data_IF_484627138358
#
_entry.id   IF_484627138358
#
_cell.length_a   1.000
_cell.length_b   1.000
_cell.length_c   1.000
_cell.angle_alpha   90.00
_cell.angle_beta   90.00
_cell.angle_gamma   90.00
#
_symmetry.space_group_name_H-M   'P 1'
#
loop_
_entity.id
_entity.type
_entity.pdbx_description
1 polymer ?
#
# COMPACT_ATOMS: atom_id res chain seq x y z
N UNK A 1 31.50 -16.27 28.66
CA UNK A 1 30.63 -16.76 27.99
C UNK A 1 29.08 -16.20 28.71
N UNK A 2 28.42 -16.24 27.51
CA UNK A 2 27.13 -15.41 27.88
C UNK A 2 26.07 -16.09 27.89
N UNK A 3 25.67 -16.67 28.59
CA UNK A 3 24.59 -17.41 28.73
C UNK A 3 23.06 -16.72 28.68
N UNK A 4 22.24 -17.50 27.49
CA UNK A 4 21.42 -16.98 27.49
C UNK A 4 19.78 -17.46 27.62
N UNK A 5 18.51 -17.02 28.11
CA UNK A 5 17.75 -18.00 27.82
C UNK A 5 16.24 -17.19 28.52
N UNK A 6 15.16 -17.33 27.88
CA UNK A 6 14.15 -17.44 27.91
C UNK A 6 13.48 -17.53 29.34
N UNK A 7 12.92 -16.15 29.83
CA UNK A 7 12.52 -16.32 31.50
C UNK A 7 11.08 -16.62 31.84
N UNK A 8 10.34 -15.64 31.07
CA UNK A 8 9.01 -15.16 30.47
C UNK A 8 8.44 -15.16 29.24
N UNK A 9 7.15 -16.07 28.96
CA UNK A 9 6.31 -15.57 28.34
C UNK A 9 5.02 -15.44 28.37
N UNK A 10 4.74 -14.42 28.27
CA UNK A 10 3.17 -13.84 28.89
C UNK A 10 2.14 -13.00 28.00
N UNK A 11 1.26 -13.19 27.31
CA UNK A 11 -0.16 -12.64 26.67
C UNK A 11 -0.24 -11.28 27.24
N UNK A 12 -0.69 -10.55 26.53
CA UNK A 12 -0.77 -9.04 26.51
C UNK A 12 -1.92 -8.82 26.10
N UNK A 13 -3.05 -7.71 26.93
CA UNK A 13 -4.64 -7.75 26.13
C UNK A 13 -5.10 -8.66 25.97
N UNK A 14 -5.70 -8.59 24.73
CA UNK A 14 -6.68 -9.35 24.64
C UNK A 14 -5.87 -10.91 23.78
N UNK A 15 -4.52 -11.31 23.82
CA UNK A 15 -4.15 -12.27 23.29
C UNK A 15 -3.39 -12.45 21.79
N UNK A 16 -3.61 -11.27 21.70
CA UNK A 16 -2.86 -10.50 20.51
C UNK A 16 -1.14 -10.39 19.94
N UNK A 17 -0.86 -10.27 21.33
CA UNK A 17 0.38 -9.89 21.37
C UNK A 17 0.64 -10.56 22.46
N UNK A 18 2.11 -10.99 22.23
CA UNK A 18 2.75 -12.27 23.39
C UNK A 18 4.41 -11.24 23.36
N UNK A 19 4.46 -11.09 24.76
CA UNK A 19 6.22 -10.71 25.56
C UNK A 19 6.69 -12.10 25.85
N UNK A 20 8.09 -11.63 25.10
CA UNK A 20 8.95 -12.97 24.94
C UNK A 20 10.07 -11.97 25.94
N UNK A 21 10.12 -12.44 26.91
CA UNK A 21 11.40 -12.28 28.28
C UNK A 21 12.87 -13.20 27.68
N UNK A 22 14.12 -12.06 27.54
CA UNK A 22 15.40 -13.01 27.83
C UNK A 22 15.55 -12.26 29.00
N UNK A 23 16.97 -13.47 29.23
CA UNK A 23 18.08 -12.87 30.48
C UNK A 23 19.40 -13.09 29.91
N UNK A 24 20.00 -12.63 29.73
CA UNK A 24 21.79 -12.59 29.19
C UNK A 24 22.38 -13.06 30.79
N UNK A 25 22.93 -13.87 30.68
CA UNK A 25 24.16 -13.89 32.34
C UNK A 25 25.57 -13.50 31.72
N UNK A 26 26.38 -12.79 31.77
CA UNK A 26 28.10 -12.90 31.34
C UNK A 26 28.58 -13.31 32.60
N UNK A 27 29.68 -13.67 32.42
CA UNK A 27 30.98 -14.69 33.46
C UNK A 27 30.70 -14.15 34.46
N UNK A 28 30.65 -12.75 34.62
CA UNK A 28 30.92 -11.58 36.06
C UNK A 28 29.56 -11.88 37.13
N UNK A 29 28.86 -12.35 36.59
CA UNK A 29 26.99 -12.84 37.04
C UNK A 29 26.18 -11.56 37.06
N UNK A 30 26.70 -10.22 36.06
CA UNK A 30 25.60 -9.40 35.42
C UNK A 30 24.64 -9.81 34.44
N UNK A 31 23.69 -9.63 34.77
CA UNK A 31 22.33 -9.59 34.27
C UNK A 31 21.55 -9.31 33.37
N UNK A 32 21.01 -9.34 32.18
CA UNK A 32 20.56 -7.97 31.63
C UNK A 32 19.20 -8.76 30.85
N UNK A 33 18.08 -8.04 31.21
CA UNK A 33 16.51 -8.23 30.89
C UNK A 33 16.23 -7.87 29.79
N UNK A 34 15.74 -8.18 28.46
CA UNK A 34 15.21 -8.06 27.47
C UNK A 34 13.80 -8.14 27.07
N UNK A 35 12.56 -7.57 27.40
CA UNK A 35 11.73 -7.83 26.55
C UNK A 35 11.13 -7.49 25.38
N UNK A 36 10.52 -8.38 24.58
CA UNK A 36 10.32 -8.55 23.20
C UNK A 36 8.78 -8.45 22.54
N UNK A 37 7.86 -7.36 22.21
CA UNK A 37 6.76 -7.97 21.86
C UNK A 37 6.63 -8.35 20.68
N UNK A 38 5.55 -9.66 20.71
CA UNK A 38 5.37 -10.10 19.17
C UNK A 38 3.73 -10.19 18.62
N UNK A 39 3.47 -10.16 17.34
CA UNK A 39 2.16 -10.79 17.18
C UNK A 39 2.12 -12.04 17.50
N UNK A 40 0.91 -12.85 18.22
CA UNK A 40 0.55 -13.85 18.11
C UNK A 40 0.67 -14.98 17.01
N UNK A 41 0.75 -14.52 16.16
CA UNK A 41 1.33 -15.16 14.81
C UNK A 41 3.01 -15.52 14.70
N UNK A 42 3.91 -14.58 14.92
CA UNK A 42 4.75 -14.73 14.92
C UNK A 42 5.26 -15.90 15.68
N UNK A 43 4.87 -15.48 17.22
CA UNK A 43 5.10 -16.37 18.19
C UNK A 43 5.01 -17.56 17.68
N UNK A 44 3.71 -18.25 16.95
CA UNK A 44 3.66 -19.15 17.01
C UNK A 44 4.46 -19.88 16.06
N UNK A 45 4.73 -18.98 14.68
CA UNK A 45 5.58 -19.11 13.67
C UNK A 45 7.10 -19.67 14.09
N UNK A 46 7.56 -18.77 15.37
CA UNK A 46 9.48 -19.41 15.75
C UNK A 46 9.23 -20.06 16.79
N UNK A 47 8.25 -20.66 17.20
CA UNK A 47 7.73 -21.65 17.95
C UNK A 47 9.16 -21.23 19.17
N UNK A 48 8.60 -20.29 19.93
CA UNK A 48 9.25 -19.85 20.90
C UNK A 48 8.86 -20.41 22.31
N UNK A 49 10.15 -21.17 22.97
CA UNK A 49 9.92 -21.87 24.66
C UNK A 49 10.80 -21.15 25.64
N UNK A 50 10.17 -21.06 26.63
CA UNK A 50 11.14 -21.16 28.00
C UNK A 50 12.18 -21.73 28.13
N UNK A 51 13.03 -21.45 28.41
CA UNK A 51 14.58 -22.20 28.78
C UNK A 51 15.53 -21.89 28.02
N UNK A 52 16.11 -22.52 28.01
CA UNK A 52 18.15 -21.94 27.50
C UNK A 52 17.59 -21.82 25.74
N UNK A 53 18.29 -20.58 25.43
CA UNK A 53 18.21 -19.71 24.11
C UNK A 53 19.97 -19.45 23.72
N UNK A 54 20.34 -19.43 22.39
CA UNK A 54 21.06 -18.81 21.85
C UNK A 54 21.47 -17.70 21.41
N UNK A 55 22.21 -16.70 20.85
CA UNK A 55 22.18 -15.52 20.42
C UNK A 55 21.56 -15.75 19.02
N UNK A 56 21.64 -16.75 18.36
CA UNK A 56 20.14 -16.34 17.02
C UNK A 56 19.17 -16.00 17.58
N UNK A 57 18.31 -17.12 18.63
CA UNK A 57 17.07 -16.98 18.74
C UNK A 57 17.00 -15.90 19.53
N UNK A 58 17.61 -15.19 20.10
CA UNK A 58 17.41 -13.85 20.57
C UNK A 58 17.10 -12.98 20.04
N UNK A 59 18.35 -12.78 18.55
CA UNK A 59 18.42 -12.09 17.51
C UNK A 59 17.00 -12.02 16.47
N UNK A 60 16.84 -13.23 16.44
CA UNK A 60 15.11 -13.51 15.32
C UNK A 60 14.42 -12.89 16.24
N UNK A 61 13.97 -13.42 17.83
CA UNK A 61 12.86 -12.63 18.10
C UNK A 61 12.93 -11.06 17.93
N UNK A 62 14.02 -10.47 18.19
CA UNK A 62 14.31 -8.97 18.40
C UNK A 62 13.90 -8.35 17.14
N UNK A 63 14.40 -8.74 16.34
CA UNK A 63 14.06 -8.19 14.62
C UNK A 63 12.34 -9.17 14.62
N UNK A 64 12.12 -9.95 14.99
CA UNK A 64 10.66 -9.93 14.43
C UNK A 64 9.77 -9.14 15.56
N UNK A 65 10.18 -8.48 16.46
CA UNK A 65 9.56 -7.63 17.53
C UNK A 65 9.67 -5.93 16.95
N UNK A 66 10.34 -5.81 16.06
CA UNK A 66 11.29 -4.51 15.16
C UNK A 66 10.08 -4.81 13.97
N UNK A 67 10.17 -5.61 13.70
CA UNK A 67 8.34 -6.16 12.00
C UNK A 67 7.71 -5.93 12.94
N UNK A 68 6.91 -6.24 14.04
CA UNK A 68 5.82 -6.17 14.34
C UNK A 68 5.51 -4.84 15.17
N UNK A 69 6.30 -4.33 15.39
CA UNK A 69 6.70 -2.48 15.62
C UNK A 69 5.96 -1.46 14.37
N UNK A 70 7.20 -1.91 13.25
CA UNK A 70 6.72 -1.59 12.16
C UNK A 70 5.29 -1.44 11.60
N UNK A 71 4.90 -2.73 11.76
CA UNK A 71 3.63 -3.32 11.26
C UNK A 71 2.11 -2.35 11.72
N UNK A 72 1.98 -2.15 13.18
CA UNK A 72 1.94 -1.63 14.08
C UNK A 72 1.23 -0.34 13.40
N UNK A 73 2.57 0.13 13.12
CA UNK A 73 2.49 1.86 12.78
C UNK A 73 2.10 1.57 11.38
N UNK A 74 2.40 0.84 10.44
CA UNK A 74 1.83 0.69 9.22
C UNK A 74 0.18 0.44 9.46
N UNK A 75 -0.35 0.04 10.55
CA UNK A 75 -1.67 -0.34 10.49
C UNK A 75 -2.64 0.90 11.11
N UNK A 76 -1.77 1.87 11.84
CA UNK A 76 -1.91 3.06 12.23
C UNK A 76 -2.12 3.85 10.79
N UNK A 77 -1.06 4.26 10.03
CA UNK A 77 -1.09 4.74 8.84
C UNK A 77 -1.82 4.80 7.72
N UNK A 78 -2.76 3.34 7.88
CA UNK A 78 -3.43 3.12 6.85
C UNK A 78 -5.08 3.26 7.51
N UNK A 79 -5.08 3.80 8.65
CA UNK A 79 -6.27 4.79 9.57
C UNK A 79 -6.85 5.84 8.62
N UNK A 80 -5.51 6.60 8.58
CA UNK A 80 -5.49 7.78 7.14
C UNK A 80 -5.59 8.02 5.85
N UNK A 81 -5.63 6.46 5.63
CA UNK A 81 -6.01 6.07 4.29
C UNK A 81 -5.67 4.98 3.58
N UNK A 82 -6.04 4.53 2.76
CA UNK A 82 -4.97 3.14 1.48
C UNK A 82 -3.67 3.65 1.34
N UNK A 83 -3.03 2.89 1.22
CA UNK A 83 -1.84 2.96 0.18
C UNK A 83 -1.24 1.85 -0.14
N UNK A 84 -0.78 2.23 -1.32
CA UNK A 84 0.05 0.91 -1.96
C UNK A 84 1.21 0.68 -0.92
N UNK A 85 1.71 -0.93 -1.49
CA UNK A 85 2.83 -1.68 -0.84
C UNK A 85 4.40 -0.24 -1.03
N UNK A 86 4.33 0.02 -2.16
CA UNK A 86 5.48 1.14 -1.97
C UNK A 86 5.14 2.15 -1.81
N UNK A 87 4.28 2.74 -1.45
CA UNK A 87 3.59 3.82 -0.45
C UNK A 87 3.76 3.79 0.95
N UNK A 88 3.21 2.32 1.70
CA UNK A 88 3.55 2.15 2.50
C UNK A 88 4.86 2.30 3.17
N UNK A 89 5.73 1.30 2.39
CA UNK A 89 7.50 1.43 2.63
C UNK A 89 7.75 2.63 2.71
N UNK A 90 7.57 3.27 1.83
CA UNK A 90 8.15 4.83 2.23
C UNK A 90 7.83 5.95 3.30
N UNK A 91 6.07 5.50 3.71
CA UNK A 91 6.46 6.01 4.92
C UNK A 91 6.73 5.53 6.34
N UNK A 92 6.69 4.33 6.55
CA UNK A 92 7.49 3.68 7.57
C UNK A 92 9.29 4.00 7.37
N UNK A 93 9.82 3.95 6.14
CA UNK A 93 10.98 4.73 6.30
C UNK A 93 11.07 5.77 6.76
N UNK A 94 10.12 6.95 6.02
CA UNK A 94 9.63 7.98 6.80
C UNK A 94 9.86 8.51 8.34
N UNK A 95 9.56 7.45 8.98
CA UNK A 95 9.00 7.25 10.13
C UNK A 95 10.45 6.65 11.39
N UNK A 96 11.36 6.53 10.46
CA UNK A 96 12.61 6.08 10.92
C UNK A 96 13.03 4.45 11.30
N UNK A 97 11.84 3.73 10.37
CA UNK A 97 12.54 2.38 10.52
C UNK A 97 13.41 1.75 8.99
N UNK A 98 14.23 0.99 9.04
CA UNK A 98 14.95 0.72 8.34
C UNK A 98 14.18 -0.14 7.01
N UNK A 99 15.14 0.02 5.79
CA UNK A 99 14.11 -0.39 4.55
C UNK A 99 13.90 -1.75 4.51
N UNK A 100 14.45 -2.77 5.70
CA UNK A 100 14.12 -4.23 5.54
C UNK A 100 13.11 -4.29 6.47
N UNK A 101 13.06 -3.79 7.29
CA UNK A 101 11.96 -3.75 8.75
C UNK A 101 10.77 -3.22 8.06
N UNK A 102 10.77 -1.93 7.26
CA UNK A 102 9.70 -1.22 6.56
C UNK A 102 9.46 -2.54 5.38
N UNK A 103 10.09 -3.68 4.53
CA UNK A 103 9.76 -4.14 3.76
C UNK A 103 9.03 -5.37 4.14
N UNK A 104 9.36 -6.05 5.25
CA UNK A 104 8.64 -7.19 5.98
C UNK A 104 7.44 -6.96 6.52
N UNK A 105 7.30 -5.48 7.30
CA UNK A 105 6.44 -5.01 7.76
C UNK A 105 5.38 -4.83 6.92
N UNK A 106 4.92 -4.71 5.66
CA UNK A 106 4.86 -4.26 4.27
C UNK A 106 3.87 -5.53 3.81
N UNK A 107 4.89 -6.65 3.92
CA UNK A 107 4.47 -7.83 3.30
C UNK A 107 3.94 -8.60 4.58
N UNK A 108 3.75 -8.36 6.03
CA UNK A 108 2.61 -8.74 6.92
C UNK A 108 1.56 -7.88 6.97
N UNK A 109 1.62 -6.69 6.78
CA UNK A 109 0.30 -6.02 6.42
C UNK A 109 -0.52 -6.75 4.97
N UNK A 110 -0.25 -7.07 3.96
CA UNK A 110 -0.64 -7.59 3.05
C UNK A 110 -1.00 -9.15 3.44
N UNK A 111 -0.28 -10.17 4.33
CA UNK A 111 -0.58 -10.97 4.47
C UNK A 111 -1.99 -10.94 5.61
N UNK A 112 -1.92 -10.07 6.41
CA UNK A 112 -3.28 -9.56 7.03
C UNK A 112 -4.64 -9.16 6.38
N UNK A 113 -4.23 -9.04 5.00
CA UNK A 113 -4.95 -8.15 3.94
C UNK A 113 -5.42 -7.04 4.30
N UNK A 114 -4.84 -5.99 4.97
CA UNK A 114 -4.70 -4.83 5.40
C UNK A 114 -4.29 -3.99 3.84
N UNK A 115 -4.18 -4.72 3.21
CA UNK A 115 -3.21 -4.11 2.19
C UNK A 115 -3.72 -4.82 0.98
N UNK A 116 -4.80 -4.52 -0.14
CA UNK A 116 -4.89 -5.57 -1.34
C UNK A 116 -4.56 -4.69 -2.52
N UNK A 117 -3.23 -4.87 -2.82
CA UNK A 117 -3.12 -3.67 -4.30
C UNK A 117 -3.88 -4.17 -5.16
N UNK A 118 -4.25 -5.34 -5.55
CA UNK A 118 -4.83 -5.33 -6.85
C UNK A 118 -7.06 -4.41 -6.48
N UNK A 119 -7.00 -4.95 -5.35
CA UNK A 119 -8.35 -4.31 -4.91
C UNK A 119 -8.35 -2.56 -4.91
N UNK A 120 -7.23 -2.00 -4.13
CA UNK A 120 -6.67 -0.81 -4.17
C UNK A 120 -6.89 -0.09 -5.15
N UNK A 121 -5.65 -0.46 -5.96
CA UNK A 121 -5.80 0.26 -7.54
C UNK A 121 -7.22 -0.08 -8.20
N UNK A 122 -8.06 -1.28 -8.38
CA UNK A 122 -9.21 -1.03 -8.96
C UNK A 122 -9.83 -0.21 -8.40
N UNK A 123 -10.10 0.03 -7.52
CA UNK A 123 -11.10 1.51 -6.42
C UNK A 123 -10.29 2.67 -6.57
N UNK A 124 -8.98 2.95 -6.62
CA UNK A 124 -8.54 3.63 -7.11
C UNK A 124 -9.13 4.86 -8.97
N UNK A 125 -8.90 3.21 -9.79
CA UNK A 125 -8.93 3.40 -11.17
C UNK A 125 -10.77 3.99 -11.14
N UNK A 126 -11.51 3.13 -10.54
CA UNK A 126 -12.86 3.81 -10.34
C UNK A 126 -12.91 5.15 -9.84
N UNK A 127 -12.63 5.51 -9.07
CA UNK A 127 -12.44 6.79 -8.47
C UNK A 127 -12.32 7.87 -9.40
N UNK A 128 -10.81 7.27 -10.00
CA UNK A 128 -11.04 8.13 -10.85
C UNK A 128 -11.60 8.65 -12.48
N UNK A 129 -12.25 7.06 -12.98
CA UNK A 129 -13.12 7.12 -13.88
C UNK A 129 -14.37 7.93 -13.68
N UNK A 130 -14.91 7.75 -12.44
CA UNK A 130 -15.78 8.32 -12.27
C UNK A 130 -16.07 10.53 -12.09
N UNK A 131 -14.33 10.74 -12.02
CA UNK A 131 -13.93 11.65 -12.14
C UNK A 131 -13.81 12.18 -13.62
N UNK A 132 -14.05 11.63 -14.70
CA UNK A 132 -13.92 11.56 -16.11
C UNK A 132 -12.27 11.79 -16.22
N UNK A 133 -11.45 11.08 -15.97
CA UNK A 133 -10.38 11.35 -16.51
C UNK A 133 -10.33 10.12 -17.26
N UNK A 134 -9.40 10.16 -18.75
CA UNK A 134 -9.07 8.90 -19.74
C UNK A 134 -8.23 7.82 -19.34
N UNK A 135 -7.51 6.81 -19.79
CA UNK A 135 -7.17 5.93 -19.83
C UNK A 135 -5.50 6.50 -19.02
N UNK A 136 -4.64 6.76 -20.10
CA UNK A 136 -3.54 7.62 -19.69
C UNK A 136 -3.54 8.00 -18.76
N UNK A 137 -4.72 8.74 -17.92
CA UNK A 137 -4.15 9.58 -17.02
C UNK A 137 -4.49 8.51 -15.84
N UNK A 138 -5.37 7.84 -15.83
CA UNK A 138 -5.42 6.53 -14.68
C UNK A 138 -4.32 5.89 -14.62
N UNK A 139 -4.08 5.28 -15.87
CA UNK A 139 -2.55 4.77 -15.39
C UNK A 139 -1.31 5.33 -15.38
N UNK A 140 -0.94 6.90 -15.16
CA UNK A 140 0.02 7.08 -14.69
C UNK A 140 -0.53 7.61 -13.33
N UNK A 141 -1.66 7.77 -12.95
CA UNK A 141 -2.07 8.11 -11.11
C UNK A 141 -1.83 6.57 -10.54
N UNK A 142 -2.17 5.56 -11.08
CA UNK A 142 -1.84 4.36 -10.49
C UNK A 142 -0.06 4.02 -10.14
N UNK A 143 0.50 4.47 -11.39
CA UNK A 143 2.26 4.29 -11.36
C UNK A 143 2.26 5.40 -10.67
N UNK A 144 2.31 6.66 -10.34
CA UNK A 144 2.49 7.48 -9.43
C UNK A 144 2.48 6.99 -7.59
N UNK A 145 1.01 6.00 -7.55
CA UNK A 145 0.80 6.05 -6.63
C UNK A 145 1.39 4.98 -5.66
N UNK A 146 2.46 4.08 -6.74
CA UNK A 146 3.52 3.20 -6.23
C UNK A 146 2.76 1.57 -7.21
N UNK A 147 1.30 1.71 -7.41
CA UNK A 147 1.22 0.42 -7.77
C UNK A 147 2.04 -0.47 -8.92
N UNK A 148 1.94 -2.02 -8.73
CA UNK A 148 2.68 -2.63 -10.02
C UNK A 148 2.19 -2.94 -11.15
N UNK A 149 3.19 -3.44 -12.38
CA UNK A 149 2.31 -3.06 -13.48
C UNK A 149 1.05 -4.55 -13.13
N UNK A 150 1.18 -5.29 -12.74
CA UNK A 150 0.08 -6.09 -12.60
C UNK A 150 -1.09 -5.65 -11.90
N UNK A 151 -1.13 -5.35 -10.84
CA UNK A 151 -2.13 -4.36 -10.46
C UNK A 151 -3.12 -3.17 -11.40
N UNK A 152 -1.78 -2.78 -11.87
CA UNK A 152 -2.46 -1.67 -12.99
C UNK A 152 -3.30 -2.12 -14.30
N UNK A 153 -2.70 -3.31 -14.44
CA UNK A 153 -3.50 -3.89 -15.41
C UNK A 153 -4.80 -4.68 -14.98
N UNK A 154 -4.48 -5.18 -13.77
CA UNK A 154 -6.18 -5.94 -13.27
C UNK A 154 -6.59 -4.56 -13.40
N UNK A 155 -6.69 -3.46 -12.74
CA UNK A 155 -7.21 -2.22 -12.23
C UNK A 155 -8.03 -1.89 -13.89
N UNK A 156 -7.13 -1.68 -14.78
CA UNK A 156 -7.47 -1.37 -16.10
C UNK A 156 -8.80 -2.30 -16.57
N UNK A 157 -8.48 -3.55 -16.35
CA UNK A 157 -9.55 -4.62 -16.87
C UNK A 157 -10.64 -4.65 -16.21
N UNK A 158 -10.63 -3.95 -14.79
CA UNK A 158 -11.90 -4.33 -14.07
C UNK A 158 -12.61 -3.12 -14.67
N UNK A 159 -12.25 -2.18 -14.96
CA UNK A 159 -13.23 -0.88 -15.66
C UNK A 159 -13.52 -1.28 -17.00
N UNK A 160 -12.86 -2.12 -17.89
CA UNK A 160 -13.67 -2.76 -19.06
C UNK A 160 -14.44 -3.80 -18.80
N UNK A 161 -14.40 -4.39 -17.72
CA UNK A 161 -15.72 -5.69 -17.03
C UNK A 161 -16.55 -5.00 -16.61
N UNK A 162 -16.36 -3.55 -15.82
CA UNK A 162 -17.38 -2.71 -15.91
C UNK A 162 -17.99 -1.76 -16.93
N UNK A 163 -18.06 -1.84 -17.78
CA UNK A 163 -18.51 -1.53 -19.17
C UNK A 163 -17.90 0.09 -19.00
N UNK A 164 -16.88 0.85 -18.61
CA UNK A 164 -16.54 1.99 -18.85
C UNK A 164 -16.66 2.73 -19.97
N UNK A 165 -17.57 3.46 -20.36
CA UNK A 165 -17.50 4.32 -21.46
C UNK A 165 -16.69 5.13 -21.90
N UNK A 166 -15.27 5.50 -21.83
CA UNK A 166 -14.69 6.50 -22.09
C UNK A 166 -14.48 7.42 -23.12
N UNK A 167 -15.18 7.32 -24.12
CA UNK A 167 -16.14 8.01 -24.91
C UNK A 167 -16.89 9.10 -24.21
N UNK A 168 -18.22 8.60 -24.00
CA UNK A 168 -19.24 9.13 -23.20
C UNK A 168 -18.46 9.66 -22.45
N UNK A 169 -17.60 9.57 -21.21
CA UNK A 169 -16.79 10.05 -20.27
C UNK A 169 -15.92 11.53 -20.70
N UNK A 170 -15.31 11.34 -22.00
CA UNK A 170 -15.02 12.59 -22.64
C UNK A 170 -15.94 13.33 -22.91
N UNK A 171 -17.13 12.97 -23.39
CA UNK A 171 -18.20 14.25 -23.93
C UNK A 171 -18.76 14.55 -22.71
N UNK A 172 -19.43 14.11 -21.51
CA UNK A 172 -19.40 14.67 -19.97
C UNK A 172 -18.72 15.42 -19.44
N UNK A 173 -17.09 15.30 -19.80
CA UNK A 173 -16.12 16.14 -19.48
C UNK A 173 -16.30 17.51 -20.09
N UNK A 174 -16.44 17.31 -21.73
CA UNK A 174 -16.66 18.66 -22.44
C UNK A 174 -17.57 19.61 -22.00
N UNK A 175 -19.08 18.62 -21.99
CA UNK A 175 -20.44 19.08 -21.29
C UNK A 175 -20.01 19.95 -20.50
N UNK A 176 -19.23 19.13 -19.49
CA UNK A 176 -19.40 20.03 -17.89
C UNK A 176 -18.55 20.77 -17.76
N UNK A 177 -16.88 21.36 -18.21
CA UNK A 177 -16.18 22.05 -18.43
C UNK A 177 -16.30 23.49 -19.87
N UNK A 178 -16.70 22.72 -20.61
CA UNK A 178 -16.65 24.12 -22.03
C UNK A 178 -18.36 24.14 -22.29
N UNK A 179 -19.67 23.90 -22.07
CA UNK A 179 -20.77 24.12 -22.39
C UNK A 179 -20.95 23.81 -24.06
N UNK A 180 -20.19 24.35 -24.87
CA UNK A 180 -20.22 24.60 -26.16
C UNK A 180 -18.91 24.39 -27.15
N UNK A 181 -18.60 23.42 -28.27
CA UNK A 181 -17.54 23.83 -28.82
C UNK A 181 -17.25 25.05 -29.36
N UNK A 182 -15.67 25.05 -29.04
CA UNK A 182 -14.95 26.11 -29.86
C UNK A 182 -15.23 25.53 -31.37
N UNK A 183 -15.62 27.15 -31.83
CA UNK A 183 -15.94 27.30 -33.50
C UNK A 183 -14.67 27.54 -34.29
N UNK A 184 -13.53 28.13 -33.84
CA UNK A 184 -12.27 28.59 -34.01
C UNK A 184 -11.08 27.45 -33.88
N UNK A 185 -10.00 27.47 -34.89
CA UNK A 185 -9.34 26.69 -34.93
C UNK A 185 -8.25 26.60 -33.69
N UNK A 186 -8.35 27.82 -33.12
CA UNK A 186 -7.24 27.97 -32.17
C UNK A 186 -8.05 27.32 -30.42
N UNK A 187 -9.16 27.53 -30.64
CA UNK A 187 -10.04 27.02 -29.43
C UNK A 187 -10.13 25.49 -29.57
N UNK A 188 -10.34 24.86 -30.94
CA UNK A 188 -10.69 23.33 -31.20
C UNK A 188 -9.15 23.01 -30.86
N UNK A 189 -8.22 23.35 -31.06
CA UNK A 189 -6.36 22.70 -31.07
C UNK A 189 -6.68 22.80 -28.93
N UNK A 190 -7.12 23.91 -28.53
CA UNK A 190 -6.47 24.35 -27.34
C UNK A 190 -7.25 22.94 -26.37
N UNK A 191 -8.91 22.74 -26.97
CA UNK A 191 -9.92 21.83 -26.33
C UNK A 191 -8.94 20.68 -26.49
N UNK A 192 -9.10 20.14 -27.51
CA UNK A 192 -7.77 18.83 -27.69
C UNK A 192 -6.57 18.82 -26.67
N UNK A 193 -5.89 19.53 -26.63
CA UNK A 193 -4.67 19.52 -25.90
C UNK A 193 -5.42 19.00 -24.46
N UNK A 194 -6.30 19.98 -23.91
CA UNK A 194 -7.08 19.98 -22.98
C UNK A 194 -7.63 18.19 -22.51
N UNK A 195 -8.34 17.53 -23.48
CA UNK A 195 -8.69 16.51 -23.09
C UNK A 195 -7.59 15.64 -23.26
N UNK A 196 -6.53 15.94 -24.29
CA UNK A 196 -4.83 14.35 -24.38
C UNK A 196 -4.28 14.57 -22.56
N UNK A 197 -4.44 16.02 -21.80
CA UNK A 197 -4.33 15.89 -20.48
C UNK A 197 -5.01 15.52 -19.66
N UNK A 198 -6.23 15.15 -19.89
CA UNK A 198 -7.51 14.77 -19.01
C UNK A 198 -6.96 13.13 -19.32
N UNK A 199 -5.97 12.47 -20.21
CA UNK A 199 -5.63 11.47 -20.50
C UNK A 199 -6.88 10.27 -21.43
N UNK A 200 -7.59 11.23 -22.42
CA UNK A 200 -8.22 10.27 -23.64
C UNK A 200 -6.87 10.59 -24.62
N UNK A 201 -7.46 9.36 -25.76
CA UNK A 201 -6.82 8.76 -26.87
C UNK A 201 -7.57 10.02 -27.92
N UNK A 202 -6.83 10.27 -29.06
CA UNK A 202 -7.17 10.94 -30.05
C UNK A 202 -8.82 10.66 -30.75
N UNK A 203 -8.67 8.93 -30.47
CA UNK A 203 -9.33 8.26 -31.59
C UNK A 203 -10.73 8.78 -29.75
N UNK A 204 -11.10 8.69 -29.25
CA UNK A 204 -12.12 8.77 -28.11
C UNK A 204 -12.35 9.93 -28.19
N UNK A 205 -11.34 11.49 -27.76
CA UNK A 205 -11.58 12.66 -28.69
C UNK A 205 -12.64 12.68 -29.64
N UNK A 206 -12.00 12.66 -30.76
CA UNK A 206 -12.97 12.76 -32.06
C UNK A 206 -14.10 12.22 -31.97
N UNK A 207 -14.07 10.88 -31.50
CA UNK A 207 -15.83 10.25 -31.35
C UNK A 207 -16.20 10.97 -30.47
N UNK A 208 -15.80 11.86 -29.01
CA UNK A 208 -16.78 12.36 -28.20
C UNK A 208 -17.28 13.30 -28.67
N UNK A 209 -16.66 13.91 -29.84
CA UNK A 209 -16.75 15.36 -30.54
C UNK A 209 -17.65 14.61 -31.51
N UNK A 210 -17.95 13.92 -32.20
CA UNK A 210 -18.58 13.56 -33.08
C UNK A 210 -19.94 13.32 -32.44
N UNK A 211 -20.56 12.71 -31.27
CA UNK A 211 -21.62 12.81 -30.54
C UNK A 211 -22.01 13.81 -30.18
N UNK A 212 -20.79 15.14 -30.05
CA UNK A 212 -21.63 15.89 -28.83
C UNK A 212 -22.17 16.76 -29.79
N UNK A 213 -22.34 16.68 -31.38
CA UNK A 213 -22.96 17.47 -32.32
C UNK A 213 -24.13 17.09 -32.56
N UNK A 214 -24.86 15.88 -32.03
CA UNK A 214 -25.91 15.17 -31.90
C UNK A 214 -26.46 15.67 -31.13
#
# INVERSE_FOLDING_TARGET
>A
MIKISITSISSRGTGEEIDVTFLAENGEGNREKSTFTLSSRQYLELGVAKGEADTQAFDTVAYAAQVWAATKKGIVLLGYGAASPRAMRGKLIAKGFDKLLAEDAVSELVAMGLINPFDDASDLARRCASRLWGRKRIISELYAKGFSSDAVGAAMNSLEDAEVDFVKNCRDLIKKRYGELPSDITGKKKLFAALCRYGYSSAEIKQAIELYKD
#
